data_IF_100608018501
#
_entry.id   IF_100608018501
#
_cell.length_a   1.000
_cell.length_b   1.000
_cell.length_c   1.000
_cell.angle_alpha   90.00
_cell.angle_beta   90.00
_cell.angle_gamma   90.00
#
_symmetry.space_group_name_H-M   'P 1'
#
loop_
_entity.id
_entity.type
_entity.pdbx_description
1 polymer ?
#
# COMPACT_ATOMS: atom_id res chain seq x y z
N UNK A 1 14.26 -20.93 -32.12
CA UNK A 1 13.92 -19.67 -31.76
C UNK A 1 14.40 -19.73 -30.21
N UNK A 2 15.90 -19.59 -29.80
CA UNK A 2 16.22 -19.30 -28.21
C UNK A 2 15.77 -18.66 -27.70
N UNK A 3 14.91 -18.85 -26.77
CA UNK A 3 13.92 -18.10 -25.47
C UNK A 3 15.23 -17.61 -24.80
N UNK A 4 15.40 -16.20 -24.57
CA UNK A 4 16.19 -15.41 -24.00
C UNK A 4 15.19 -15.25 -22.53
N UNK A 5 16.08 -16.33 -21.62
CA UNK A 5 15.78 -16.40 -20.47
C UNK A 5 15.81 -14.82 -19.70
N UNK A 6 16.94 -13.73 -20.17
CA UNK A 6 17.56 -12.86 -19.44
C UNK A 6 16.49 -11.69 -19.48
N UNK A 7 15.70 -11.91 -20.47
CA UNK A 7 14.24 -10.45 -20.82
C UNK A 7 13.36 -9.95 -19.44
N UNK A 8 13.60 -11.27 -18.73
CA UNK A 8 12.16 -11.14 -17.31
C UNK A 8 12.73 -11.36 -16.07
N UNK A 9 13.80 -10.80 -15.91
CA UNK A 9 14.36 -10.69 -14.83
C UNK A 9 13.68 -9.57 -14.01
N UNK A 10 13.09 -9.75 -13.31
CA UNK A 10 12.33 -7.96 -12.31
C UNK A 10 13.36 -7.86 -11.71
N UNK A 11 13.47 -6.30 -11.94
CA UNK A 11 14.06 -5.64 -10.79
C UNK A 11 13.72 -5.80 -9.04
N UNK A 12 14.35 -6.47 -8.65
CA UNK A 12 13.94 -7.03 -6.96
C UNK A 12 14.44 -5.22 -6.59
N UNK A 13 12.99 -4.10 -6.13
CA UNK A 13 13.32 -3.08 -5.60
C UNK A 13 13.97 -3.34 -4.14
N UNK A 14 14.30 -4.40 -3.62
CA UNK A 14 14.75 -4.82 -2.20
C UNK A 14 16.09 -4.46 -1.79
N UNK A 15 16.37 -3.94 -1.28
CA UNK A 15 17.89 -3.73 -0.54
C UNK A 15 18.40 -5.04 -0.71
N UNK A 16 19.11 -5.54 -1.35
CA UNK A 16 20.40 -6.50 -0.99
C UNK A 16 21.12 -6.10 0.17
N UNK A 17 20.71 -7.91 0.95
CA UNK A 17 21.41 -7.51 2.21
C UNK A 17 20.43 -7.37 3.33
N UNK A 18 19.33 -6.97 3.32
CA UNK A 18 18.67 -6.05 4.36
C UNK A 18 17.42 -7.20 4.84
N UNK A 19 17.89 -7.25 5.91
CA UNK A 19 16.94 -8.80 6.90
C UNK A 19 15.62 -7.88 6.88
N UNK A 20 14.73 -8.28 6.26
CA UNK A 20 12.97 -7.51 6.77
C UNK A 20 12.26 -8.70 7.62
N UNK A 21 12.92 -9.16 8.63
CA UNK A 21 12.46 -9.61 9.84
C UNK A 21 13.28 -8.84 10.88
N UNK A 22 14.05 -7.70 11.14
CA UNK A 22 14.50 -7.04 11.73
C UNK A 22 13.28 -6.11 11.89
N UNK A 23 13.39 -5.83 13.52
CA UNK A 23 12.38 -4.48 14.13
C UNK A 23 13.13 -3.15 13.29
N UNK A 24 11.85 -2.64 13.05
CA UNK A 24 11.76 -0.99 11.92
C UNK A 24 10.48 -0.64 11.63
N UNK A 25 10.84 0.49 11.36
CA UNK A 25 9.79 1.34 11.14
C UNK A 25 9.62 1.66 9.52
N UNK A 26 8.65 0.94 8.72
CA UNK A 26 8.39 1.52 6.90
C UNK A 26 7.90 1.49 7.08
N UNK A 27 8.03 3.23 5.53
CA UNK A 27 7.19 3.74 4.91
C UNK A 27 6.57 2.37 3.86
N UNK A 28 5.41 2.82 3.70
CA UNK A 28 4.76 1.72 2.29
C UNK A 28 3.96 2.35 1.41
N UNK A 29 4.37 2.50 0.40
CA UNK A 29 3.65 2.28 -0.86
C UNK A 29 2.98 1.28 -1.69
N UNK A 30 1.55 0.85 -1.82
CA UNK A 30 0.79 0.02 -2.17
C UNK A 30 0.36 0.88 -3.90
N UNK A 31 -0.11 0.54 -4.85
CA UNK A 31 -0.45 0.46 -6.18
C UNK A 31 -1.73 0.04 -6.51
N UNK A 32 -2.86 0.50 -6.94
CA UNK A 32 -3.52 -0.30 -7.66
C UNK A 32 -3.24 -0.57 -9.26
N UNK A 33 -3.53 -1.73 -9.62
CA UNK A 33 -3.15 -1.99 -11.14
C UNK A 33 -3.83 -0.91 -12.02
N UNK A 34 -2.37 -0.70 -12.95
CA UNK A 34 -2.81 0.32 -13.86
C UNK A 34 -3.08 1.75 -13.48
N UNK A 35 -3.30 1.87 -11.80
CA UNK A 35 -3.42 3.30 -11.31
C UNK A 35 -4.91 3.73 -11.48
N UNK A 36 -5.87 2.99 -11.97
CA UNK A 36 -7.36 2.89 -11.50
C UNK A 36 -7.84 3.51 -10.35
N UNK A 37 -8.70 4.58 -10.48
CA UNK A 37 -8.79 5.11 -9.37
C UNK A 37 -10.34 4.59 -8.43
N UNK A 38 -9.94 3.49 -8.32
CA UNK A 38 -10.70 2.53 -7.43
C UNK A 38 -11.08 2.89 -6.18
N UNK A 39 -10.24 3.56 -5.40
CA UNK A 39 -10.54 4.22 -3.65
C UNK A 39 -11.05 5.38 -3.74
N UNK A 40 -11.08 5.95 -3.97
CA UNK A 40 -11.25 7.45 -4.16
C UNK A 40 -11.58 8.49 -5.56
N UNK A 41 -11.97 9.74 -5.11
CA UNK A 41 -12.04 10.70 -6.30
C UNK A 41 -11.26 12.09 -5.34
N UNK A 42 -10.14 12.68 -6.05
CA UNK A 42 -10.14 14.23 -5.73
C UNK A 42 -9.97 15.12 -6.80
N UNK A 43 -11.30 15.92 -6.83
CA UNK A 43 -11.90 17.01 -7.53
C UNK A 43 -12.35 18.39 -6.72
N UNK A 44 -11.86 19.32 -7.81
CA UNK A 44 -12.02 20.69 -7.08
C UNK A 44 -11.71 21.05 -5.69
N UNK A 45 -10.32 20.47 -5.11
CA UNK A 45 -9.71 20.76 -3.60
C UNK A 45 -11.07 19.57 -2.85
N UNK A 46 -12.01 18.47 -3.20
CA UNK A 46 -13.18 17.87 -2.41
C UNK A 46 -12.17 16.47 -2.43
N UNK A 47 -11.36 15.42 -1.58
CA UNK A 47 -11.26 14.87 -1.34
C UNK A 47 -12.36 13.21 -0.99
N UNK A 48 -12.84 12.37 -1.53
CA UNK A 48 -13.78 11.36 -1.44
C UNK A 48 -13.03 10.56 -1.43
N UNK A 49 -13.02 9.31 -0.04
CA UNK A 49 -12.45 7.91 -0.40
C UNK A 49 -13.90 7.54 -0.42
N UNK A 50 -13.83 6.28 -1.28
CA UNK A 50 -15.52 5.26 -1.03
C UNK A 50 -14.92 4.52 -0.48
N UNK A 51 -16.50 3.56 -0.13
CA UNK A 51 -16.94 2.28 0.52
C UNK A 51 -15.21 1.15 0.36
N UNK A 52 -14.41 1.07 -0.95
CA UNK A 52 -13.69 0.42 -1.08
C UNK A 52 -12.27 1.05 -0.14
N UNK A 53 -12.18 2.21 -0.17
CA UNK A 53 -10.84 2.86 0.44
C UNK A 53 -11.05 2.77 1.79
N UNK A 54 -11.97 2.88 2.53
CA UNK A 54 -12.49 2.80 4.09
C UNK A 54 -12.57 1.15 4.33
N UNK A 55 -12.87 0.39 3.75
CA UNK A 55 -12.61 -1.06 3.72
C UNK A 55 -11.01 -1.25 3.79
N UNK A 56 -10.08 -0.69 3.26
CA UNK A 56 -8.66 -0.99 2.65
C UNK A 56 -8.12 -0.43 4.20
N UNK A 57 -8.37 1.30 4.69
CA UNK A 57 -8.24 1.73 5.72
C UNK A 57 -8.69 0.37 6.92
N UNK A 58 -9.47 0.23 7.06
CA UNK A 58 -10.03 -0.67 8.37
C UNK A 58 -9.20 -1.97 8.43
N UNK A 59 -9.10 -2.56 7.42
CA UNK A 59 -7.76 -4.03 7.30
C UNK A 59 -6.87 -3.62 7.70
N UNK A 60 -6.29 -2.49 7.50
CA UNK A 60 -4.67 -1.46 7.61
C UNK A 60 -4.51 -1.05 9.08
N UNK A 61 -5.90 -1.06 9.63
CA UNK A 61 -5.76 -0.17 10.98
C UNK A 61 -6.25 -1.80 11.92
N UNK A 62 -6.19 -2.56 11.69
CA UNK A 62 -6.55 -3.95 12.16
C UNK A 62 -5.60 -4.64 11.87
N UNK A 63 -4.25 -4.66 11.50
CA UNK A 63 -3.03 -5.66 11.11
C UNK A 63 -2.60 -5.88 12.96
N UNK A 64 -2.51 -4.98 13.50
CA UNK A 64 -2.02 -5.04 14.72
C UNK A 64 -2.77 -6.08 15.93
N UNK A 65 -3.98 -6.21 15.63
CA UNK A 65 -4.78 -7.20 16.12
C UNK A 65 -4.73 -8.51 15.63
N UNK A 66 -4.40 -8.54 13.95
CA UNK A 66 -4.45 -10.24 13.69
C UNK A 66 -2.87 -10.82 13.68
N UNK A 67 -2.22 -9.40 13.50
CA UNK A 67 -0.35 -10.38 13.75
C UNK A 67 0.65 -9.66 14.54
N UNK A 68 0.84 -10.23 15.86
CA UNK A 68 1.99 -10.62 17.04
C UNK A 68 3.05 -9.68 16.42
N UNK A 69 3.49 -8.03 16.97
CA UNK A 69 4.74 -7.87 16.63
C UNK A 69 4.76 -7.10 15.81
N UNK A 70 2.96 -6.40 14.81
CA UNK A 70 2.86 -5.59 14.00
C UNK A 70 2.24 -4.53 14.46
N UNK A 71 2.74 -3.09 14.17
CA UNK A 71 1.71 -2.06 14.94
C UNK A 71 1.62 -1.32 13.52
N UNK A 72 0.36 -1.02 13.17
CA UNK A 72 -0.18 0.16 12.23
C UNK A 72 -0.04 1.49 12.96
N UNK A 73 0.69 2.52 11.87
CA UNK A 73 0.39 3.90 12.11
C UNK A 73 0.05 5.12 10.98
N UNK A 74 0.22 5.95 11.30
CA UNK A 74 0.01 7.02 9.91
C UNK A 74 -0.36 5.89 8.41
N UNK A 75 -1.44 6.46 7.87
CA UNK A 75 -2.14 5.44 6.93
C UNK A 75 -2.52 6.95 5.95
N UNK A 76 -2.96 6.70 4.70
CA UNK A 76 -3.79 7.45 3.62
C UNK A 76 -4.38 6.64 3.10
N UNK A 77 -5.60 6.91 2.57
CA UNK A 77 -5.86 6.12 0.81
C UNK A 77 -6.56 7.36 -0.15
N UNK A 78 -5.53 6.93 -1.01
CA UNK A 78 -5.14 7.81 -2.72
C UNK A 78 -6.22 7.53 -3.41
N UNK A 79 -6.73 7.94 -4.71
CA UNK A 79 -7.41 7.14 -5.49
C UNK A 79 -7.16 5.96 -5.98
N UNK A 80 -5.59 5.82 -6.35
CA UNK A 80 -5.17 4.53 -6.90
C UNK A 80 -4.00 4.11 -6.25
N UNK A 81 -3.54 4.77 -5.05
CA UNK A 81 -2.88 3.62 -4.36
C UNK A 81 -3.03 4.17 -2.91
N UNK A 82 -2.46 3.57 -1.99
CA UNK A 82 -2.01 4.09 -0.21
C UNK A 82 -0.44 4.44 0.20
N UNK A 83 -0.96 5.15 1.16
CA UNK A 83 0.84 5.21 1.49
C UNK A 83 0.33 4.99 3.20
N UNK A 84 1.43 4.23 4.13
CA UNK A 84 0.89 3.81 5.52
C UNK A 84 3.01 3.37 5.98
N UNK A 85 2.34 3.68 7.30
CA UNK A 85 3.73 3.00 8.35
C UNK A 85 3.62 2.00 8.91
N UNK A 86 4.36 0.70 9.05
CA UNK A 86 4.36 0.01 9.89
C UNK A 86 5.34 -0.27 10.42
N UNK A 87 5.37 -0.35 11.77
CA UNK A 87 6.72 -1.26 12.68
C UNK A 87 6.12 -2.53 12.99
N UNK A 88 7.64 -3.09 13.09
CA UNK A 88 8.15 -4.39 13.37
C UNK A 88 7.89 -4.50 14.86
N UNK A 89 8.56 -5.43 16.07
CA UNK A 89 8.94 -5.50 16.85
C UNK A 89 8.73 -7.05 17.09
N UNK A 90 9.65 -8.06 17.07
CA UNK A 90 9.66 -9.04 17.61
C UNK A 90 8.24 -10.10 16.55
N UNK A 91 8.04 -9.54 15.16
CA UNK A 91 7.03 -10.43 14.28
C UNK A 91 7.53 -11.65 14.60
N UNK A 92 6.65 -12.24 14.10
CA UNK A 92 6.94 -13.98 13.98
C UNK A 92 6.81 -14.20 11.87
N UNK A 93 6.41 -12.69 11.08
CA UNK A 93 6.21 -12.63 9.78
C UNK A 93 6.95 -11.43 9.47
N UNK A 94 7.76 -11.40 8.27
CA UNK A 94 8.55 -10.28 7.65
C UNK A 94 7.51 -9.43 7.04
N UNK A 95 8.20 -8.54 6.69
CA UNK A 95 7.17 -7.45 5.68
C UNK A 95 6.23 -7.83 4.76
N UNK A 96 7.15 -8.72 3.87
CA UNK A 96 6.59 -9.11 2.73
C UNK A 96 5.61 -9.76 2.77
N UNK A 97 5.59 -10.95 3.70
CA UNK A 97 4.18 -11.38 4.15
C UNK A 97 3.26 -11.03 4.69
N UNK A 98 3.42 -9.97 5.31
CA UNK A 98 2.33 -9.04 5.77
C UNK A 98 1.43 -8.08 4.91
N UNK A 99 2.82 -7.38 3.66
CA UNK A 99 2.26 -7.30 2.62
C UNK A 99 1.32 -8.26 1.78
N UNK A 100 1.84 -9.05 1.57
CA UNK A 100 1.44 -10.07 1.04
C UNK A 100 -0.19 -10.65 1.41
N UNK A 101 -0.20 -10.93 2.50
CA UNK A 101 -1.84 -11.37 3.12
C UNK A 101 -2.50 -10.16 3.19
N UNK A 102 -2.18 -8.80 3.71
CA UNK A 102 -2.74 -7.67 3.30
C UNK A 102 -3.54 -7.11 1.98
N UNK A 103 -2.51 -7.78 1.09
CA UNK A 103 -2.83 -7.89 -0.32
C UNK A 103 -3.65 -8.65 -0.74
N UNK A 104 -3.83 -9.50 -0.84
CA UNK A 104 -4.68 -11.12 -0.75
C UNK A 104 -6.27 -10.59 0.02
N UNK A 105 -6.34 -10.09 1.16
CA UNK A 105 -7.28 -10.20 1.86
C UNK A 105 -8.14 -8.71 1.50
N UNK A 106 -7.87 -8.06 1.14
CA UNK A 106 -8.57 -6.44 0.75
C UNK A 106 -9.15 -6.57 -0.74
N UNK A 107 -8.06 -7.62 -1.83
CA UNK A 107 -8.56 -7.86 -2.82
C UNK A 107 -9.73 -8.69 -2.55
N UNK A 108 -9.75 -9.59 -1.88
CA UNK A 108 -10.88 -10.42 -1.42
C UNK A 108 -12.11 -9.77 -1.26
N UNK A 109 -11.64 -8.63 -0.34
CA UNK A 109 -12.99 -7.71 0.24
C UNK A 109 -13.46 -7.11 -1.23
N UNK A 110 -12.48 -6.52 -1.93
CA UNK A 110 -12.98 -5.60 -2.83
C UNK A 110 -14.07 -6.46 -3.82
N UNK A 111 -13.34 -7.86 -4.59
CA UNK A 111 -14.31 -8.77 -4.98
C UNK A 111 -15.70 -8.97 -4.43
N UNK A 112 -15.91 -9.08 -3.33
CA UNK A 112 -17.11 -9.21 -2.58
C UNK A 112 -17.79 -8.06 -2.58
N UNK A 113 -17.04 -6.72 -2.38
CA UNK A 113 -17.94 -5.34 -2.70
C UNK A 113 -18.05 -4.85 -4.62
N UNK A 114 -17.71 -5.62 -5.17
CA UNK A 114 -18.00 -5.60 -6.72
C UNK A 114 -19.04 -6.62 -7.11
N UNK A 115 -19.28 -7.66 -6.44
CA UNK A 115 -20.59 -9.14 -6.70
C UNK A 115 -21.78 -8.74 -5.73
N UNK A 116 -21.56 -7.87 -4.09
CA UNK A 116 -22.77 -7.36 -3.50
C UNK A 116 -23.47 -5.90 -3.46
N UNK A 117 -21.86 -5.37 -3.54
CA UNK A 117 -22.48 -3.69 -3.23
C UNK A 117 -22.14 -2.68 -4.59
N UNK A 118 -22.06 -3.16 -6.11
CA UNK A 118 -22.25 -2.74 -7.14
C UNK A 118 -20.60 -1.47 -7.26
N UNK A 119 -19.64 -1.80 -6.05
CA UNK A 119 -18.13 -1.61 -6.95
C UNK A 119 -17.73 -1.74 -7.93
N UNK A 120 -16.89 -0.92 -8.79
CA UNK A 120 -16.17 -1.12 -10.00
C UNK A 120 -15.82 -2.04 -10.06
N UNK A 121 -15.60 -2.91 -11.61
CA UNK A 121 -15.00 -4.14 -11.39
C UNK A 121 -13.64 -3.70 -11.65
N UNK A 122 -11.86 -4.14 -11.76
CA UNK A 122 -11.36 -3.71 -11.93
C UNK A 122 -10.38 -5.17 -13.09
N UNK A 123 -9.50 -4.94 -13.82
CA UNK A 123 -9.21 -5.49 -14.87
C UNK A 123 -7.85 -6.59 -14.10
N UNK A 124 -8.20 -8.04 -14.31
CA UNK A 124 -7.03 -8.98 -14.46
C UNK A 124 -6.61 -8.93 -13.11
N UNK A 125 -6.00 -7.67 -12.10
CA UNK A 125 -5.36 -7.74 -10.76
C UNK A 125 -5.57 -6.21 -10.37
N UNK A 126 -6.20 -6.71 -8.71
CA UNK A 126 -6.13 -5.11 -8.19
C UNK A 126 -5.23 -4.49 -8.10
N UNK A 127 -4.18 -5.20 -6.97
CA UNK A 127 -3.09 -4.18 -6.49
C UNK A 127 -1.63 -4.68 -7.75
N UNK A 128 -0.70 -3.56 -8.12
CA UNK A 128 0.38 -3.86 -8.48
C UNK A 128 1.05 -4.97 -7.92
N UNK A 129 2.26 -5.53 -8.66
CA UNK A 129 2.60 -7.28 -8.18
C UNK A 129 3.34 -6.27 -6.64
N UNK A 130 4.28 -5.19 -7.01
CA UNK A 130 5.29 -4.85 -6.00
C UNK A 130 5.09 -3.96 -5.54
N UNK A 131 5.15 -3.40 -4.50
CA UNK A 131 5.54 -2.10 -3.32
C UNK A 131 6.63 -1.76 -3.48
N UNK A 132 6.47 -0.36 -2.62
CA UNK A 132 7.55 0.68 -2.76
C UNK A 132 7.60 0.47 -0.95
N UNK A 133 8.88 0.37 -0.60
CA UNK A 133 8.78 0.56 1.32
C UNK A 133 10.56 1.30 1.51
N UNK A 134 10.21 2.27 2.28
CA UNK A 134 11.33 3.02 2.78
C UNK A 134 11.49 2.44 4.16
N UNK A 135 12.98 2.33 4.61
CA UNK A 135 13.20 2.29 6.21
C UNK A 135 13.23 3.41 6.79
N UNK A 136 12.77 3.64 7.70
CA UNK A 136 12.58 4.64 8.77
C UNK A 136 13.54 4.64 9.24
N UNK A 137 15.14 5.25 9.95
CA UNK A 137 15.95 5.40 10.51
C UNK A 137 15.97 6.48 11.87
N UNK A 138 14.96 7.03 11.97
CA UNK A 138 15.27 8.18 12.76
C UNK A 138 13.91 8.64 12.71
N UNK A 139 13.61 9.98 13.87
CA UNK A 139 12.89 10.40 13.92
C UNK A 139 12.78 11.69 13.71
N UNK A 140 13.57 11.92 12.59
CA UNK A 140 13.37 13.62 11.65
C UNK A 140 12.62 13.12 10.31
N UNK A 141 12.83 11.76 9.89
CA UNK A 141 12.77 10.88 8.54
C UNK A 141 11.42 10.58 9.01
N UNK A 142 10.76 9.92 9.96
CA UNK A 142 9.28 9.08 10.57
C UNK A 142 8.55 11.03 10.83
N UNK A 143 8.62 12.14 11.09
CA UNK A 143 7.91 13.52 11.37
C UNK A 143 7.40 13.77 9.86
N UNK A 144 8.60 13.62 8.72
CA UNK A 144 8.47 13.84 7.29
C UNK A 144 7.92 13.23 6.80
N UNK A 145 7.70 11.84 7.21
CA UNK A 145 6.50 11.00 6.36
C UNK A 145 5.45 10.55 6.58
N UNK A 146 5.60 11.60 8.29
CA UNK A 146 3.87 11.45 9.10
C UNK A 146 3.57 12.71 8.40
N UNK A 147 4.32 13.82 8.36
CA UNK A 147 3.54 14.78 7.70
C UNK A 147 3.06 14.55 6.19
N UNK A 148 3.90 13.69 5.16
CA UNK A 148 3.63 13.61 3.74
C UNK A 148 2.31 13.25 3.74
N UNK A 149 2.06 11.65 4.84
CA UNK A 149 0.88 11.13 4.82
C UNK A 149 -0.43 11.79 4.80
N UNK A 150 -0.32 12.74 5.94
CA UNK A 150 -1.60 13.58 5.82
C UNK A 150 -1.83 15.00 4.95
N UNK A 151 -0.58 15.07 4.43
CA UNK A 151 -0.87 16.43 3.48
C UNK A 151 -1.12 15.57 2.13
N UNK A 152 -1.10 14.55 1.67
CA UNK A 152 -1.12 14.25 0.45
C UNK A 152 -1.99 14.72 -0.47
N UNK A 153 -3.34 13.77 0.44
CA UNK A 153 -5.18 14.14 -0.30
C UNK A 153 -4.64 15.76 -1.02
N UNK A 154 -4.43 16.92 -0.11
CA UNK A 154 -4.29 18.34 -0.98
C UNK A 154 -3.25 18.47 -1.36
N UNK A 155 -2.20 17.51 -1.62
CA UNK A 155 -0.78 17.76 -2.73
C UNK A 155 -0.95 16.86 -4.00
N UNK A 156 -2.45 16.12 -3.94
CA UNK A 156 -2.65 15.08 -5.12
C UNK A 156 -1.93 15.13 -6.68
N UNK A 157 -2.10 16.75 -7.36
CA UNK A 157 -1.58 16.86 -8.85
C UNK A 157 -0.17 17.24 -8.21
N UNK A 158 0.66 16.83 -7.01
CA UNK A 158 2.14 16.94 -7.17
C UNK A 158 2.22 15.46 -6.94
N UNK A 159 1.32 14.53 -6.43
CA UNK A 159 2.04 13.47 -6.31
C UNK A 159 2.86 12.40 -7.66
N UNK A 160 4.35 12.30 -7.07
CA UNK A 160 4.41 10.92 -8.57
C UNK A 160 3.53 9.98 -8.95
N UNK A 161 2.68 9.52 -8.21
CA UNK A 161 1.08 8.18 -8.62
C UNK A 161 0.50 8.67 -8.64
N UNK A 162 0.28 10.10 -9.35
CA UNK A 162 -1.21 11.02 -9.47
C UNK A 162 -0.86 10.91 -11.55
N UNK A 163 -1.26 9.93 -11.81
CA UNK A 163 -1.69 10.23 -13.58
C UNK A 163 -2.65 10.10 -13.75
N UNK A 164 -2.97 11.18 -14.87
CA UNK A 164 -4.57 11.06 -15.52
C UNK A 164 -4.67 9.89 -16.08
#
# INVERSE_FOLDING_TARGET
MTYNINKNRRKNIRLKNYDYQQNGLYFITICIQNREHLLGNISDKEYYVYDAGEMIESVWNNLSKHYKGVKSHDFVVMPNHIHGILELQNSDLDLSEIIRRFKTFTTYQYINGVENRGWRPFYKRFWQRNYHEHIIRNDDSLGKLQHYIVNNPMRWREDVFCED
#
